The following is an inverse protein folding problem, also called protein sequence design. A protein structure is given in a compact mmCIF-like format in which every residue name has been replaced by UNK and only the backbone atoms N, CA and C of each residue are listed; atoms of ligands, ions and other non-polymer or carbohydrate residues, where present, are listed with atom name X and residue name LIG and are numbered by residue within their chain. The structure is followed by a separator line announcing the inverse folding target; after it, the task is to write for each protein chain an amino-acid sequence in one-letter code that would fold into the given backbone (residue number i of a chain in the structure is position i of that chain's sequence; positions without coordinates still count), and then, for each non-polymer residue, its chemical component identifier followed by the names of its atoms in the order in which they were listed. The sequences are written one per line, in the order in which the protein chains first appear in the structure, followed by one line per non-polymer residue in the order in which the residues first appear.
data_IF_788599525794
#
_entry.id   IF_788599525794
#
_cell.length_a   1.000
_cell.length_b   1.000
_cell.length_c   1.000
_cell.angle_alpha   90.00
_cell.angle_beta   90.00
_cell.angle_gamma   90.00
#
_symmetry.space_group_name_H-M   'P 1'
#
loop_
_entity.id
_entity.type
_entity.pdbx_description
1 polymer ?
#
# COMPACT_ATOMS: atom_id res chain seq x y z
N UNK A 1 25.58 -8.29 -6.44
CA UNK A 1 25.33 -10.12 -7.42
C UNK A 1 24.29 -10.27 -6.93
N UNK A 2 23.08 -10.90 -7.97
CA UNK A 2 22.74 -12.22 -8.22
C UNK A 2 21.32 -12.06 -7.27
N UNK A 3 20.05 -12.07 -7.68
CA UNK A 3 19.18 -12.78 -8.79
C UNK A 3 17.93 -12.31 -8.68
N UNK A 4 17.00 -11.87 -10.06
CA UNK A 4 16.03 -12.30 -10.02
C UNK A 4 15.31 -13.14 -10.52
N UNK A 5 14.38 -14.11 -10.34
CA UNK A 5 14.23 -15.16 -10.38
C UNK A 5 12.81 -14.21 -11.93
N UNK A 6 13.22 -14.55 -12.89
CA UNK A 6 12.01 -14.78 -13.75
C UNK A 6 11.41 -16.02 -13.70
N UNK A 7 10.03 -15.97 -13.26
CA UNK A 7 8.90 -17.32 -13.72
C UNK A 7 8.98 -17.38 -15.06
N UNK A 8 9.71 -17.81 -15.64
CA UNK A 8 9.46 -18.20 -17.07
C UNK A 8 8.83 -19.24 -17.19
N UNK A 9 7.12 -19.48 -17.43
CA UNK A 9 6.64 -20.70 -17.72
C UNK A 9 6.71 -21.30 -18.68
N UNK A 10 8.00 -22.20 -19.22
CA UNK A 10 8.52 -22.79 -20.22
C UNK A 10 7.79 -24.39 -20.31
N UNK A 11 7.04 -24.46 -21.03
CA UNK A 11 6.11 -25.48 -22.01
C UNK A 11 7.05 -25.87 -22.61
N UNK A 12 7.78 -27.24 -22.23
CA UNK A 12 8.89 -28.43 -22.23
C UNK A 12 8.18 -28.86 -23.54
N UNK A 13 8.83 -29.12 -24.77
CA UNK A 13 8.20 -29.68 -25.73
C UNK A 13 8.64 -31.03 -25.75
N UNK A 14 8.09 -32.36 -25.31
CA UNK A 14 8.83 -33.41 -25.52
C UNK A 14 9.06 -33.84 -26.61
N UNK A 15 10.06 -34.58 -27.32
CA UNK A 15 10.53 -34.94 -28.37
C UNK A 15 9.83 -36.35 -28.57
N UNK A 16 9.46 -36.77 -29.51
CA UNK A 16 8.57 -37.87 -29.40
C UNK A 16 9.91 -38.83 -30.02
N UNK A 17 10.00 -39.91 -29.69
CA UNK A 17 10.72 -41.03 -30.49
C UNK A 17 9.51 -41.95 -31.30
N UNK A 18 9.59 -42.48 -32.39
CA UNK A 18 8.77 -42.87 -32.98
C UNK A 18 8.88 -44.91 -32.81
N UNK A 19 7.28 -45.23 -32.26
CA UNK A 19 7.34 -46.75 -32.78
C UNK A 19 5.91 -46.80 -31.75
N UNK A 20 4.96 -47.35 -32.36
CA UNK A 20 3.70 -48.33 -32.12
C UNK A 20 2.24 -47.56 -32.05
N UNK A 21 1.79 -47.98 -33.39
CA UNK A 21 0.26 -47.68 -33.55
C UNK A 21 -0.50 -48.16 -32.40
N UNK A 22 -0.70 -47.39 -31.89
CA UNK A 22 -2.32 -47.62 -30.94
C UNK A 22 -3.36 -46.51 -31.09
N UNK A 23 -4.67 -46.82 -31.49
CA UNK A 23 -5.62 -45.34 -31.78
C UNK A 23 -5.64 -45.65 -30.09
N UNK A 24 -5.52 -44.35 -29.44
CA UNK A 24 -5.93 -43.84 -28.89
C UNK A 24 -6.31 -42.56 -28.63
N UNK A 25 -7.91 -41.90 -28.54
CA UNK A 25 -8.01 -40.47 -28.44
C UNK A 25 -7.55 -39.58 -28.16
N UNK A 26 -6.97 -38.21 -28.86
CA UNK A 26 -6.05 -37.70 -28.64
C UNK A 26 -7.07 -36.37 -27.71
N UNK A 27 -7.00 -36.42 -26.29
CA UNK A 27 -6.76 -35.45 -25.71
C UNK A 27 -6.20 -34.53 -25.79
N UNK A 28 -6.54 -33.34 -26.29
CA UNK A 28 -6.02 -31.98 -26.51
C UNK A 28 -6.32 -31.34 -25.49
N UNK A 29 -5.33 -31.81 -24.21
CA UNK A 29 -4.92 -31.05 -23.00
C UNK A 29 -4.67 -29.59 -23.26
N UNK A 30 -5.27 -28.90 -23.78
CA UNK A 30 -5.88 -27.08 -23.53
C UNK A 30 -5.44 -26.46 -22.68
N UNK A 31 -4.58 -26.09 -22.17
CA UNK A 31 -3.89 -25.59 -20.72
C UNK A 31 -5.11 -24.37 -20.79
N UNK A 32 -6.11 -24.90 -19.98
CA UNK A 32 -7.08 -23.74 -19.62
C UNK A 32 -6.84 -22.51 -18.74
N UNK A 33 -6.36 -21.89 -18.68
CA UNK A 33 -5.59 -20.76 -18.42
C UNK A 33 -7.29 -20.63 -17.13
N UNK A 34 -6.91 -19.89 -16.06
CA UNK A 34 -7.68 -19.62 -14.73
C UNK A 34 -8.62 -18.71 -15.49
N UNK A 35 -9.93 -18.36 -16.04
CA UNK A 35 -10.43 -17.25 -16.23
C UNK A 35 -9.98 -16.49 -15.22
N UNK A 36 -9.80 -15.33 -14.86
CA UNK A 36 -9.74 -13.89 -14.20
C UNK A 36 -11.15 -13.88 -13.90
N UNK A 37 -11.71 -13.83 -12.31
CA UNK A 37 -12.92 -13.05 -11.94
C UNK A 37 -12.94 -11.41 -12.88
N UNK A 38 -13.95 -11.42 -12.92
CA UNK A 38 -14.37 -9.71 -13.80
C UNK A 38 -14.36 -9.02 -12.51
N UNK A 39 -14.25 -8.73 -11.36
CA UNK A 39 -13.52 -8.08 -10.40
C UNK A 39 -11.94 -7.58 -10.15
N UNK A 40 -11.54 -8.87 -10.88
CA UNK A 40 -9.81 -9.17 -10.92
C UNK A 40 -9.54 -8.19 -12.16
N UNK A 41 -10.55 -8.79 -13.21
CA UNK A 41 -10.15 -7.76 -14.72
C UNK A 41 -10.62 -6.25 -14.62
N UNK A 42 -11.37 -5.93 -13.62
CA UNK A 42 -11.82 -4.31 -13.41
C UNK A 42 -10.73 -3.84 -12.73
N UNK A 43 -9.87 -4.53 -11.96
CA UNK A 43 -8.81 -3.66 -11.05
C UNK A 43 -7.50 -3.99 -11.50
N UNK A 44 -7.49 -4.44 -12.89
CA UNK A 44 -6.46 -4.26 -13.84
C UNK A 44 -6.75 -3.22 -14.97
N UNK A 45 -7.59 -3.18 -15.31
CA UNK A 45 -7.52 -2.58 -16.24
C UNK A 45 -8.31 -0.65 -15.83
N UNK A 46 -8.21 -0.79 -14.53
CA UNK A 46 -8.19 0.24 -13.77
C UNK A 46 -9.75 1.12 -14.54
N UNK A 47 -10.33 0.28 -15.19
CA UNK A 47 -11.94 0.94 -15.57
C UNK A 47 -13.14 -0.34 -15.77
N UNK A 48 -14.10 0.17 -14.85
CA UNK A 48 -15.16 -0.87 -15.02
C UNK A 48 -15.98 -1.21 -16.61
N UNK A 49 -16.99 -2.36 -16.68
CA UNK A 49 -17.44 -2.54 -17.91
C UNK A 49 -17.48 -1.81 -18.76
N UNK A 50 -18.18 -0.51 -18.59
CA UNK A 50 -18.56 0.49 -19.21
C UNK A 50 -17.33 1.37 -19.77
N UNK A 51 -16.35 1.32 -19.10
CA UNK A 51 -14.81 2.01 -19.73
C UNK A 51 -14.60 3.20 -18.12
N UNK A 52 -15.79 3.79 -17.41
CA UNK A 52 -15.41 4.76 -16.39
C UNK A 52 -14.21 4.23 -15.57
N UNK A 53 -13.23 5.06 -15.10
CA UNK A 53 -12.56 4.66 -13.82
C UNK A 53 -13.25 4.27 -12.52
N UNK A 54 -12.23 3.02 -12.04
CA UNK A 54 -12.39 2.53 -11.34
C UNK A 54 -12.52 3.50 -9.72
N UNK A 55 -14.24 2.89 -9.64
CA UNK A 55 -14.29 4.08 -8.29
C UNK A 55 -13.65 3.41 -6.47
N UNK A 56 -13.47 4.59 -5.88
CA UNK A 56 -13.21 4.32 -4.66
C UNK A 56 -13.54 3.41 -4.09
N UNK A 57 -15.13 3.08 -4.25
CA UNK A 57 -15.92 2.03 -3.60
C UNK A 57 -15.16 0.68 -3.68
N UNK A 58 -14.15 0.56 -4.41
CA UNK A 58 -13.38 -1.14 -4.71
C UNK A 58 -12.12 -1.09 -3.98
N UNK A 59 -12.20 -0.07 -3.65
CA UNK A 59 -10.78 -0.35 -2.47
C UNK A 59 -11.01 -0.89 -1.15
N UNK A 60 -10.33 -1.59 -0.27
CA UNK A 60 -10.52 -2.39 0.67
C UNK A 60 -10.79 -1.22 1.71
N UNK A 61 -11.48 -1.31 2.90
CA UNK A 61 -12.21 -0.64 3.61
C UNK A 61 -11.41 -1.32 4.84
N UNK A 62 -11.69 -0.54 5.97
CA UNK A 62 -11.58 -0.25 7.56
C UNK A 62 -12.88 -1.03 8.07
N UNK A 63 -12.49 -1.28 8.95
CA UNK A 63 -13.70 -1.76 10.16
C UNK A 63 -14.72 -1.03 10.25
N UNK A 64 -14.41 0.92 10.51
CA UNK A 64 -15.11 1.72 10.47
C UNK A 64 -15.92 2.34 9.16
N UNK A 65 -15.84 1.55 7.81
CA UNK A 65 -15.86 2.13 6.92
C UNK A 65 -15.24 3.01 5.89
N UNK A 66 -13.79 3.61 6.62
CA UNK A 66 -12.93 4.15 5.74
C UNK A 66 -12.18 3.35 4.53
N UNK A 67 -11.47 3.99 3.84
CA UNK A 67 -10.72 3.64 2.35
C UNK A 67 -9.27 3.15 3.39
N UNK A 68 -8.99 1.82 3.15
CA UNK A 68 -7.61 1.40 3.43
C UNK A 68 -6.56 1.40 2.89
N UNK A 69 -6.09 2.42 2.79
CA UNK A 69 -5.17 2.75 1.86
C UNK A 69 -3.73 2.14 1.87
N UNK A 70 -3.31 1.62 3.12
CA UNK A 70 -2.34 0.64 3.57
C UNK A 70 -2.61 -0.53 2.95
N UNK A 71 -3.91 -1.23 3.18
CA UNK A 71 -3.86 -2.60 2.76
C UNK A 71 -3.92 -2.35 0.89
N UNK A 72 -4.88 -1.29 0.73
CA UNK A 72 -4.53 -1.06 -1.01
C UNK A 72 -3.61 -0.88 -1.93
N UNK A 73 -2.14 -0.40 -1.09
CA UNK A 73 -0.63 -0.77 -1.62
C UNK A 73 -0.19 -2.39 -1.36
N UNK A 74 -0.45 -2.96 -0.24
CA UNK A 74 -0.14 -4.21 0.27
C UNK A 74 -0.73 -5.09 -0.32
N UNK A 75 -1.72 -4.72 -0.96
CA UNK A 75 -2.24 -5.98 -2.25
C UNK A 75 -2.16 -5.74 -3.40
N UNK A 76 -1.11 -4.75 -3.88
CA UNK A 76 -0.91 -4.74 -4.92
C UNK A 76 -1.86 -3.80 -6.05
N UNK A 77 -3.10 -3.37 -5.74
CA UNK A 77 -4.27 -2.48 -6.13
C UNK A 77 -3.42 -1.20 -6.41
N UNK A 78 -2.96 -0.50 -5.56
CA UNK A 78 -2.32 1.45 -5.65
C UNK A 78 -0.91 0.17 -5.72
N UNK A 79 -0.26 1.52 -6.64
CA UNK A 79 1.18 1.88 -6.75
C UNK A 79 1.73 3.09 -6.82
N UNK A 80 1.60 3.76 -5.61
CA UNK A 80 2.03 5.10 -5.53
C UNK A 80 3.60 5.60 -6.75
N UNK A 81 3.21 6.68 -7.24
CA UNK A 81 5.20 6.75 -7.73
C UNK A 81 5.15 8.04 -7.08
N UNK A 82 6.65 7.55 -6.53
CA UNK A 82 7.35 8.34 -6.09
C UNK A 82 7.65 9.85 -6.56
N UNK A 83 7.71 9.59 -7.86
CA UNK A 83 7.71 10.88 -8.34
C UNK A 83 7.04 11.17 -9.61
N UNK A 84 7.08 12.19 -10.20
CA UNK A 84 5.96 12.95 -11.40
C UNK A 84 6.81 12.70 -12.61
N UNK A 85 8.20 12.74 -12.36
CA UNK A 85 9.08 12.41 -12.93
C UNK A 85 9.48 11.15 -13.49
N UNK A 86 8.99 10.33 -15.01
CA UNK A 86 9.75 8.78 -15.68
C UNK A 86 10.59 9.11 -15.55
N UNK A 87 11.97 9.65 -15.21
CA UNK A 87 13.27 9.14 -15.16
C UNK A 87 13.34 9.47 -13.67
N UNK A 88 13.01 9.64 -13.20
CA UNK A 88 13.11 9.27 -11.46
C UNK A 88 12.96 8.21 -10.76
N UNK A 89 14.02 7.90 -9.97
CA UNK A 89 13.44 6.26 -8.95
C UNK A 89 12.21 6.89 -8.39
N UNK A 90 11.45 5.98 -8.75
CA UNK A 90 9.59 5.86 -8.68
C UNK A 90 9.71 4.93 -6.79
N UNK A 91 10.61 4.47 -6.50
CA UNK A 91 10.52 3.23 -5.56
C UNK A 91 11.28 4.02 -4.15
N UNK A 92 10.58 4.77 -2.94
CA UNK A 92 11.44 4.76 -1.85
C UNK A 92 11.32 3.59 -0.57
N UNK A 93 12.63 3.85 -0.10
CA UNK A 93 12.14 2.30 0.72
C UNK A 93 11.54 2.75 2.16
N UNK A 94 11.10 1.70 2.47
CA UNK A 94 9.81 1.15 3.34
C UNK A 94 10.78 1.63 4.38
N UNK A 95 10.45 2.62 5.62
CA UNK A 95 11.50 2.67 6.75
C UNK A 95 10.25 2.26 7.30
N UNK A 96 10.74 0.93 8.69
CA UNK A 96 10.37 0.18 9.68
C UNK A 96 10.87 0.89 10.90
N UNK A 97 10.15 2.21 11.05
CA UNK A 97 10.41 3.08 12.48
C UNK A 97 9.43 3.59 13.06
N UNK A 98 9.07 3.44 14.45
CA UNK A 98 8.03 4.03 15.23
C UNK A 98 8.63 5.05 15.91
N UNK A 99 7.84 5.55 16.11
CA UNK A 99 7.97 7.30 16.73
C UNK A 99 6.90 7.05 17.95
N UNK A 100 7.58 7.06 19.51
CA UNK A 100 6.47 7.19 19.92
C UNK A 100 6.65 8.39 20.98
N UNK A 101 5.58 9.11 20.83
CA UNK A 101 4.88 10.34 21.95
C UNK A 101 4.23 9.94 23.11
N UNK A 102 4.96 10.54 24.03
CA UNK A 102 4.67 10.47 25.40
C UNK A 102 3.62 11.02 25.63
N UNK A 103 2.69 11.28 25.99
CA UNK A 103 1.61 12.11 27.00
C UNK A 103 1.42 12.02 27.81
N UNK A 104 1.27 12.98 28.37
CA UNK A 104 1.53 13.22 29.81
C UNK A 104 0.31 12.13 30.56
N UNK A 105 0.80 12.01 31.58
CA UNK A 105 -0.32 11.13 32.76
C UNK A 105 -1.96 12.07 33.32
N UNK A 106 -1.88 13.23 32.97
CA UNK A 106 -2.67 14.22 33.09
C UNK A 106 -4.05 14.00 32.38
N UNK A 107 -3.57 13.45 31.20
CA UNK A 107 -4.88 13.04 30.05
C UNK A 107 -4.84 11.69 29.76
N UNK A 108 -6.29 11.42 30.03
CA UNK A 108 -6.35 10.10 29.88
C UNK A 108 -6.37 9.41 28.36
N UNK A 109 -5.40 9.63 28.06
CA UNK A 109 -5.19 8.73 26.40
C UNK A 109 -3.96 8.16 26.45
N UNK A 110 -4.02 7.20 25.83
CA UNK A 110 -2.54 6.26 25.58
C UNK A 110 -1.68 7.39 25.02
N UNK A 111 -0.29 7.19 24.79
CA UNK A 111 0.27 7.16 24.19
C UNK A 111 0.24 7.50 22.85
N UNK A 112 0.89 8.52 21.80
CA UNK A 112 0.77 7.79 19.99
C UNK A 112 2.20 7.54 19.67
N UNK A 113 1.56 6.87 18.26
CA UNK A 113 2.54 5.67 17.92
C UNK A 113 2.75 6.52 16.53
N UNK A 114 3.81 7.14 16.03
CA UNK A 114 3.71 7.53 14.62
C UNK A 114 4.79 6.76 13.38
N UNK A 115 4.24 5.33 13.13
CA UNK A 115 4.53 4.65 12.37
C UNK A 115 5.66 5.08 10.82
N UNK A 116 6.60 5.10 10.66
CA UNK A 116 6.86 5.21 9.26
C UNK A 116 6.43 4.33 8.21
N UNK A 117 6.54 3.30 8.22
CA UNK A 117 5.96 2.36 7.22
C UNK A 117 4.93 2.41 6.50
N UNK A 118 4.01 2.74 6.99
CA UNK A 118 2.54 3.25 5.99
C UNK A 118 2.81 4.42 6.05
N UNK A 119 3.44 5.68 6.05
CA UNK A 119 4.04 6.73 5.42
C UNK A 119 4.83 7.09 4.14
N UNK A 120 5.97 5.82 4.67
CA UNK A 120 6.84 5.98 3.63
C UNK A 120 6.75 4.85 2.24
N UNK A 121 5.66 4.09 2.35
CA UNK A 121 4.60 3.43 1.64
C UNK A 121 4.25 4.34 0.52
N UNK A 122 3.49 5.73 0.62
CA UNK A 122 2.97 7.06 0.40
C UNK A 122 4.40 7.66 -0.19
N UNK A 123 5.14 8.51 0.53
CA UNK A 123 5.67 9.35 0.88
C UNK A 123 7.47 9.26 0.85
N UNK A 124 7.97 9.99 0.37
CA UNK A 124 9.45 10.21 0.11
C UNK A 124 10.04 10.73 1.34
N UNK A 125 11.33 10.93 2.04
CA UNK A 125 11.49 11.43 3.25
C UNK A 125 11.86 13.32 2.99
N UNK A 126 12.04 13.75 1.63
CA UNK A 126 12.05 15.18 1.81
C UNK A 126 10.16 15.68 2.05
N UNK A 127 8.99 15.18 1.71
CA UNK A 127 7.80 15.23 2.11
C UNK A 127 7.62 15.21 3.50
N UNK A 128 8.18 15.40 4.35
CA UNK A 128 8.03 15.39 5.64
C UNK A 128 9.23 16.48 6.40
N UNK A 129 10.53 15.69 6.11
CA UNK A 129 11.97 16.53 6.18
C UNK A 129 12.48 17.38 5.68
N UNK A 130 12.98 18.49 6.07
CA UNK A 130 13.09 19.08 7.50
C UNK A 130 11.75 20.00 7.63
N UNK A 131 11.32 19.87 6.59
CA UNK A 131 10.13 21.17 6.29
C UNK A 131 9.32 21.07 7.26
N UNK A 132 8.06 19.86 7.66
CA UNK A 132 7.44 19.43 8.43
C UNK A 132 8.06 19.42 10.16
N UNK A 133 9.06 17.97 10.11
CA UNK A 133 9.53 17.30 11.24
C UNK A 133 10.75 17.70 11.31
N UNK A 134 11.74 17.97 11.79
CA UNK A 134 13.39 17.80 12.05
C UNK A 134 13.26 16.17 12.63
N UNK A 135 14.26 16.00 12.15
CA UNK A 135 14.50 14.63 12.18
C UNK A 135 15.43 14.72 13.11
N UNK A 136 14.81 14.93 14.45
CA UNK A 136 15.18 14.85 15.76
C UNK A 136 14.25 14.90 16.73
N UNK A 137 13.82 13.08 17.67
CA UNK A 137 13.25 12.93 18.79
C UNK A 137 13.35 13.89 19.16
N UNK A 138 11.80 14.53 19.78
CA UNK A 138 11.73 15.32 20.65
C UNK A 138 11.94 16.94 20.46
N UNK A 139 12.70 17.17 18.99
CA UNK A 139 13.25 18.48 18.55
C UNK A 139 11.90 19.02 18.11
N UNK A 140 10.13 18.47 17.77
CA UNK A 140 9.25 19.02 17.24
C UNK A 140 8.23 19.33 18.49
N UNK A 141 7.91 20.20 18.27
CA UNK A 141 6.57 20.75 19.20
C UNK A 141 5.11 20.57 19.11
N UNK A 142 4.69 19.05 18.94
CA UNK A 142 3.81 18.60 18.24
C UNK A 142 3.04 18.43 19.49
N UNK A 143 1.39 18.86 19.14
CA UNK A 143 0.61 19.15 20.28
C UNK A 143 -0.98 18.98 19.59
N UNK A 144 -2.47 18.48 19.61
CA UNK A 144 -2.80 18.31 19.53
C UNK A 144 -3.83 19.81 18.85
N UNK A 145 -3.31 20.61 19.61
CA UNK A 145 -3.74 22.16 19.15
C UNK A 145 -3.21 22.79 17.84
N UNK A 146 -1.99 22.27 17.64
CA UNK A 146 -1.23 22.72 16.86
C UNK A 146 -1.76 21.38 15.72
N UNK A 147 -2.11 20.13 15.81
CA UNK A 147 -2.49 19.35 15.24
C UNK A 147 -3.86 19.85 14.11
N UNK A 148 -5.02 20.26 15.14
CA UNK A 148 -6.19 20.42 14.73
C UNK A 148 -5.90 22.04 14.01
N UNK A 149 -5.16 22.96 13.91
CA UNK A 149 -4.32 23.97 12.97
C UNK A 149 -3.94 23.51 11.74
N UNK A 150 -4.10 22.62 11.75
CA UNK A 150 -3.40 21.90 10.17
C UNK A 150 -1.85 22.14 10.18
N UNK A 151 -1.53 21.98 12.00
CA UNK A 151 0.44 21.62 11.71
C UNK A 151 0.94 20.30 11.72
N UNK A 152 1.68 20.20 11.69
CA UNK A 152 2.66 17.99 12.01
C UNK A 152 1.68 17.78 10.63
N UNK A 153 1.00 16.49 12.05
CA UNK A 153 0.19 15.58 11.68
C UNK A 153 -0.96 15.80 10.65
N UNK A 154 -1.70 17.12 11.43
CA UNK A 154 -2.72 17.63 10.76
C UNK A 154 -2.29 18.38 9.17
N UNK A 155 -1.30 18.37 8.74
CA UNK A 155 -1.29 18.82 7.21
C UNK A 155 -1.68 17.82 5.81
N UNK A 156 -2.41 16.62 6.29
CA UNK A 156 -2.29 15.41 5.91
C UNK A 156 -3.70 14.92 6.67
N UNK A 157 -3.84 14.72 7.98
CA UNK A 157 -4.75 14.05 8.35
C UNK A 157 -5.73 14.90 8.66
N UNK A 158 -7.59 14.86 8.77
CA UNK A 158 -8.50 15.45 8.12
C UNK A 158 -8.87 16.66 6.94
N UNK A 159 -7.56 16.36 6.11
CA UNK A 159 -7.62 16.99 4.69
C UNK A 159 -7.76 15.56 3.78
N UNK A 160 -6.16 15.11 3.65
CA UNK A 160 -5.93 14.22 2.93
C UNK A 160 -6.00 12.57 3.28
N UNK A 161 -6.17 12.25 4.36
CA UNK A 161 -5.86 11.33 5.58
C UNK A 161 -6.33 11.60 6.15
N UNK A 162 -7.33 10.02 6.65
CA UNK A 162 -8.09 9.83 7.95
C UNK A 162 -8.31 11.03 9.11
N UNK A 163 -9.98 11.09 9.31
CA UNK A 163 -9.58 12.32 10.33
C UNK A 163 -9.54 12.00 11.73
N UNK A 164 -9.62 13.07 12.39
CA UNK A 164 -9.04 12.87 13.92
C UNK A 164 -10.16 12.59 14.85
N UNK A 165 -11.39 12.24 13.88
CA UNK A 165 -12.39 11.35 15.16
C UNK A 165 -11.74 9.88 15.52
N UNK A 166 -10.67 9.22 14.72
CA UNK A 166 -10.32 8.00 15.08
C UNK A 166 -9.33 8.26 15.89
N UNK A 167 -9.51 8.73 17.11
CA UNK A 167 -8.68 9.26 18.15
C UNK A 167 -7.65 8.02 18.75
N UNK A 168 -8.16 7.05 18.91
CA UNK A 168 -7.16 4.89 18.69
C UNK A 168 -6.14 4.90 17.73
N UNK A 169 -6.28 5.32 16.44
CA UNK A 169 -5.33 4.72 15.10
C UNK A 169 -4.19 5.96 15.71
N UNK A 170 -4.20 6.93 16.18
CA UNK A 170 -3.09 7.60 16.69
C UNK A 170 -2.57 7.09 18.47
N UNK A 171 -3.88 7.42 19.13
CA UNK A 171 -3.60 7.02 20.69
C UNK A 171 -3.79 5.48 20.94
N UNK A 172 -2.27 4.58 20.36
CA UNK A 172 -2.64 3.47 20.45
C UNK A 172 -1.88 2.49 21.08
N UNK A 173 -0.70 3.43 21.90
CA UNK A 173 0.00 2.47 23.08
C UNK A 173 -0.30 3.09 24.23
N UNK A 174 -0.62 1.78 25.10
CA UNK A 174 -0.49 1.96 26.48
C UNK A 174 0.19 2.58 26.92
N UNK A 175 -0.02 3.19 28.05
CA UNK A 175 0.81 3.86 28.58
C UNK A 175 1.49 2.93 29.97
#
# INVERSE_FOLDING_TARGET
MGWLRSSSNSCRRRRLFPAILFLLPMFLSGCVQPKLSKSEEVLKSGLDAEGHPVALRVLPRTEVGDIDWVAAIKSGILKPKGSLSATAPQDSPILNLDIVFNISEAYPVPNVVFPHAPHTMWLNCNNCHPTIFIMKQGANPVSMDRIIKGEYCGRCHGVVAFPFTDCLRCHSRPK
#
